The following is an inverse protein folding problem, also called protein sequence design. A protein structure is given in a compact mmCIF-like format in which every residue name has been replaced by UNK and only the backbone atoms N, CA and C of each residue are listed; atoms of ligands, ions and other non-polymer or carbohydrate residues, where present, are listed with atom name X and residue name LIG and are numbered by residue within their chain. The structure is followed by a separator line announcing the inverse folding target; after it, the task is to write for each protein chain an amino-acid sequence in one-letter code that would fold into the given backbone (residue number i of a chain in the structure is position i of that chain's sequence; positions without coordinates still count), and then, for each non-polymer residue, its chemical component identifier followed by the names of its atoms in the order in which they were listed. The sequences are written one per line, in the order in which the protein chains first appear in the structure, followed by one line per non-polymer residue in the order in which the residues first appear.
data_IF_727792787511
#
_entry.id   IF_727792787511
#
_cell.length_a   1.000
_cell.length_b   1.000
_cell.length_c   1.000
_cell.angle_alpha   90.00
_cell.angle_beta   90.00
_cell.angle_gamma   90.00
#
_symmetry.space_group_name_H-M   'P 1'
#
loop_
_entity.id
_entity.type
_entity.pdbx_description
1 polymer ?
#
# COMPACT_ATOMS: atom_id res chain seq x y z
N UNK A 1 14.15 19.10 -24.85
CA UNK A 1 14.82 18.18 -24.20
C UNK A 1 13.91 17.30 -23.97
N UNK A 2 14.05 16.05 -24.52
CA UNK A 2 13.36 14.51 -24.86
C UNK A 2 12.96 14.30 -23.03
N UNK A 3 11.67 14.39 -22.57
CA UNK A 3 11.39 13.54 -21.45
C UNK A 3 11.18 12.49 -21.70
N UNK A 4 12.27 11.60 -21.35
CA UNK A 4 12.41 10.29 -21.25
C UNK A 4 10.94 9.19 -20.76
N UNK A 5 10.14 9.08 -21.74
CA UNK A 5 8.70 8.73 -21.59
C UNK A 5 8.78 7.19 -21.08
N UNK A 6 8.64 7.76 -19.38
CA UNK A 6 8.69 6.37 -18.82
C UNK A 6 6.73 5.65 -18.68
N UNK A 7 6.96 4.33 -18.96
CA UNK A 7 5.39 3.49 -18.51
C UNK A 7 5.00 4.21 -17.71
N UNK A 8 3.32 4.43 -17.24
CA UNK A 8 3.14 5.03 -16.45
C UNK A 8 1.78 3.97 -15.91
N UNK A 9 1.25 4.28 -14.62
CA UNK A 9 0.01 3.34 -14.31
C UNK A 9 -0.74 4.59 -13.39
N UNK A 10 -2.04 3.69 -13.52
CA UNK A 10 -2.87 5.04 -12.44
C UNK A 10 -3.24 4.36 -11.08
N UNK A 11 -2.87 5.41 -10.16
CA UNK A 11 -2.26 5.34 -8.40
C UNK A 11 -3.71 5.69 -8.14
N UNK A 12 -4.46 5.28 -7.14
CA UNK A 12 -4.96 5.90 -6.55
C UNK A 12 -5.77 5.67 -4.66
N UNK A 13 -6.43 5.68 -3.73
CA UNK A 13 -6.59 5.83 -2.70
C UNK A 13 -8.12 4.92 -2.58
N UNK A 14 -8.35 4.07 -2.07
CA UNK A 14 -9.37 2.92 -1.65
C UNK A 14 -10.06 4.34 -0.61
N UNK A 15 -11.71 4.56 -1.19
CA UNK A 15 -11.95 5.38 -0.70
C UNK A 15 -12.64 4.77 1.00
N UNK A 16 -12.56 3.57 1.42
CA UNK A 16 -13.10 3.15 2.34
C UNK A 16 -12.23 2.76 3.26
N UNK A 17 -11.08 2.34 2.51
CA UNK A 17 -9.79 1.50 3.48
C UNK A 17 -8.36 2.24 3.47
N UNK A 18 -8.54 3.34 2.82
CA UNK A 18 -7.50 3.97 2.34
C UNK A 18 -6.14 3.94 1.88
N UNK A 19 -6.43 2.41 1.08
CA UNK A 19 -4.96 1.32 0.87
C UNK A 19 -4.50 2.10 -0.48
N UNK A 20 -4.00 2.17 -1.20
CA UNK A 20 -3.25 2.61 -2.47
C UNK A 20 -3.77 1.39 -3.15
N UNK A 21 -4.10 1.39 -4.38
CA UNK A 21 -4.89 0.62 -4.90
C UNK A 21 -4.61 1.51 -6.57
N UNK A 22 -4.33 0.00 -7.42
CA UNK A 22 -3.90 0.63 -9.35
C UNK A 22 -5.29 0.15 -9.81
N UNK A 23 -5.15 0.64 -11.08
CA UNK A 23 -6.09 0.26 -11.67
C UNK A 23 -5.71 -0.94 -12.70
N UNK A 24 -6.84 -1.29 -13.13
CA UNK A 24 -5.98 -3.00 -14.33
C UNK A 24 -6.93 -3.06 -15.33
N UNK A 25 -5.93 -3.98 -16.12
CA UNK A 25 -6.79 -3.90 -17.27
C UNK A 25 -7.91 -4.63 -17.58
N UNK A 26 -8.61 -4.95 -16.59
CA UNK A 26 -10.09 -4.99 -16.74
C UNK A 26 -10.87 -3.78 -15.81
N UNK A 27 -10.17 -2.68 -15.70
CA UNK A 27 -10.88 -1.77 -15.21
C UNK A 27 -11.12 -1.37 -13.63
N UNK A 28 -11.07 -2.26 -13.00
CA UNK A 28 -11.10 -2.55 -11.59
C UNK A 28 -9.73 -2.31 -11.05
N UNK A 29 -9.76 -2.74 -9.29
CA UNK A 29 -8.97 -2.02 -8.79
C UNK A 29 -8.39 -3.04 -7.81
N UNK A 30 -6.58 -2.98 -7.85
CA UNK A 30 -5.92 -4.21 -7.27
C UNK A 30 -4.86 -3.19 -6.06
N UNK A 31 -4.69 -4.00 -5.08
CA UNK A 31 -3.33 -3.89 -3.83
C UNK A 31 -2.66 -4.24 -4.86
N UNK A 32 -2.28 -5.00 -5.77
CA UNK A 32 -0.59 -5.71 -5.91
C UNK A 32 -0.48 -4.19 -7.06
N UNK A 33 1.04 -4.15 -7.16
CA UNK A 33 1.09 -3.41 -8.04
C UNK A 33 1.49 -3.60 -9.32
N UNK A 34 2.06 -5.20 -9.42
CA UNK A 34 2.40 -6.41 -10.55
C UNK A 34 1.17 -6.64 -11.23
N UNK A 35 -0.01 -6.12 -10.91
CA UNK A 35 -0.96 -6.27 -11.63
C UNK A 35 -1.67 -5.22 -12.40
N UNK A 36 -1.10 -4.00 -12.21
CA UNK A 36 -1.61 -2.49 -12.75
C UNK A 36 -1.11 -2.96 -14.08
N UNK A 37 -2.44 -1.65 -14.69
CA UNK A 37 -2.50 -1.83 -16.10
C UNK A 37 -1.44 -0.70 -16.29
N UNK A 38 0.13 -1.01 -17.12
CA UNK A 38 1.04 -0.61 -17.89
C UNK A 38 0.57 0.24 -19.03
N UNK A 39 1.09 1.89 -18.89
CA UNK A 39 0.12 2.63 -19.56
C UNK A 39 1.81 3.44 -20.41
N UNK A 40 2.39 2.90 -21.96
CA UNK A 40 3.53 3.19 -22.30
C UNK A 40 2.78 4.18 -23.55
N UNK A 41 1.87 4.80 -24.00
CA UNK A 41 1.20 5.86 -25.09
C UNK A 41 0.49 6.76 -23.83
N UNK A 42 0.98 8.30 -24.16
CA UNK A 42 0.45 8.99 -23.07
C UNK A 42 -1.40 9.54 -22.96
N UNK A 43 -2.18 9.11 -24.57
CA UNK A 43 -3.45 9.52 -24.56
C UNK A 43 -3.76 8.02 -24.17
N UNK A 44 -3.43 6.77 -24.24
CA UNK A 44 -4.12 6.12 -23.32
C UNK A 44 -3.80 5.97 -21.87
N UNK A 45 -3.19 6.86 -21.61
CA UNK A 45 -2.84 6.99 -19.81
C UNK A 45 -3.82 7.74 -19.26
N UNK A 46 -3.91 9.16 -20.01
CA UNK A 46 -4.92 10.47 -19.62
C UNK A 46 -6.58 9.60 -19.65
N UNK A 47 -6.47 9.27 -20.58
CA UNK A 47 -7.99 8.04 -21.25
C UNK A 47 -8.12 7.12 -19.32
N UNK A 48 -7.51 6.58 -19.69
CA UNK A 48 -7.50 5.49 -18.17
C UNK A 48 -7.68 6.07 -16.40
N UNK A 49 -6.28 7.23 -16.55
CA UNK A 49 -6.24 8.43 -15.30
C UNK A 49 -8.31 8.61 -15.64
N UNK A 50 -9.01 9.56 -16.69
CA UNK A 50 -10.17 9.69 -16.33
C UNK A 50 -11.30 8.57 -16.18
N UNK A 51 -10.97 7.72 -16.88
CA UNK A 51 -11.90 6.61 -16.51
C UNK A 51 -11.94 6.31 -14.68
N UNK A 52 -10.66 6.25 -13.95
CA UNK A 52 -10.38 6.02 -12.74
C UNK A 52 -11.14 7.32 -11.69
N UNK A 53 -10.85 8.06 -12.31
CA UNK A 53 -11.48 8.70 -11.72
C UNK A 53 -13.14 9.35 -11.48
N UNK A 54 -13.56 9.08 -12.69
CA UNK A 54 -15.09 8.72 -12.88
C UNK A 54 -15.13 7.46 -11.26
N UNK A 55 -14.73 6.67 -11.12
CA UNK A 55 -15.16 5.61 -10.24
C UNK A 55 -14.91 6.31 -8.91
N UNK A 56 -15.23 7.47 -8.46
CA UNK A 56 -15.83 8.52 -7.08
C UNK A 56 -16.41 7.46 -6.10
N UNK A 57 -16.81 6.09 -6.20
CA UNK A 57 -17.57 5.14 -5.20
C UNK A 57 -16.46 4.23 -4.39
N UNK A 58 -15.48 4.11 -5.26
CA UNK A 58 -14.58 3.15 -4.96
C UNK A 58 -13.33 3.50 -4.49
N UNK A 59 -12.32 4.92 -5.03
CA UNK A 59 -11.18 5.37 -4.96
C UNK A 59 -11.53 7.02 -4.83
N UNK A 60 -10.20 7.55 -4.20
CA UNK A 60 -10.34 8.96 -4.44
C UNK A 60 -8.70 8.82 -4.80
N UNK A 61 -8.39 10.52 -5.32
CA UNK A 61 -7.00 10.94 -5.30
C UNK A 61 -6.43 10.15 -6.65
N UNK A 62 -7.31 10.14 -7.99
CA UNK A 62 -6.28 9.41 -8.76
C UNK A 62 -5.21 10.12 -9.44
N UNK A 63 -3.99 10.00 -9.96
CA UNK A 63 -3.13 10.15 -11.04
C UNK A 63 -2.34 9.14 -11.57
N UNK A 64 -1.12 9.31 -12.69
CA UNK A 64 -0.30 8.72 -13.13
C UNK A 64 0.98 8.89 -12.65
N UNK A 65 1.89 7.03 -12.23
CA UNK A 65 2.65 7.27 -11.45
C UNK A 65 3.72 6.80 -12.39
N UNK A 66 5.03 7.22 -12.02
CA UNK A 66 5.99 6.61 -13.38
C UNK A 66 6.33 5.31 -13.01
N UNK A 67 6.66 4.19 -14.01
CA UNK A 67 7.30 3.01 -13.45
C UNK A 67 8.09 2.71 -14.03
N UNK A 68 9.40 1.46 -13.83
CA UNK A 68 10.06 0.50 -14.64
C UNK A 68 10.09 0.07 -15.01
N UNK A 69 9.85 -1.07 -16.08
CA UNK A 69 9.29 -2.39 -16.13
C UNK A 69 10.62 -3.29 -15.71
N UNK A 70 10.19 -4.42 -14.74
CA UNK A 70 11.80 -5.12 -14.37
C UNK A 70 11.22 -6.53 -14.52
N UNK A 71 12.43 -7.25 -14.44
CA UNK A 71 11.58 -8.76 -14.89
C UNK A 71 11.17 -9.23 -13.94
N UNK A 72 11.30 -8.52 -12.55
CA UNK A 72 9.95 -9.07 -11.38
C UNK A 72 8.49 -8.01 -11.28
N UNK A 73 8.30 -7.33 -12.55
CA UNK A 73 7.14 -6.36 -12.88
C UNK A 73 7.81 -4.79 -12.86
N UNK A 74 6.27 -4.01 -12.83
CA UNK A 74 6.80 -2.75 -12.64
C UNK A 74 7.03 -2.38 -11.23
N UNK A 75 7.83 -1.51 -11.39
CA UNK A 75 8.88 -1.20 -10.13
C UNK A 75 8.42 0.68 -9.98
N UNK A 76 8.52 1.17 -8.78
CA UNK A 76 8.01 2.80 -8.62
C UNK A 76 9.40 3.46 -9.19
N UNK A 77 9.41 4.91 -10.11
CA UNK A 77 10.68 5.59 -10.46
C UNK A 77 10.90 6.36 -8.80
N UNK A 78 9.53 6.91 -8.58
CA UNK A 78 10.24 7.85 -7.78
C UNK A 78 9.83 7.21 -6.02
N UNK A 79 10.54 7.89 -4.95
CA UNK A 79 10.51 7.09 -3.78
C UNK A 79 9.42 7.44 -3.13
N UNK A 80 8.61 8.37 -3.18
CA UNK A 80 7.23 8.57 -2.75
C UNK A 80 6.52 7.57 -3.05
N UNK A 81 6.62 6.86 -3.74
CA UNK A 81 5.59 5.85 -4.14
C UNK A 81 6.03 4.72 -3.52
N UNK A 82 7.25 4.23 -3.53
CA UNK A 82 8.06 2.96 -2.58
C UNK A 82 7.53 3.50 -1.13
N UNK A 83 7.11 4.50 -0.68
CA UNK A 83 6.57 4.78 1.20
C UNK A 83 5.04 4.69 1.10
N UNK A 84 4.68 5.46 -0.53
CA UNK A 84 2.77 5.24 -0.11
C UNK A 84 2.67 3.49 -0.43
N UNK A 85 2.91 2.81 -1.19
CA UNK A 85 2.82 1.39 -1.04
C UNK A 85 2.91 0.54 0.14
N UNK A 86 3.73 0.80 0.86
CA UNK A 86 3.99 0.47 2.77
C UNK A 86 3.46 1.08 3.02
N UNK A 87 2.22 1.97 3.40
CA UNK A 87 1.40 2.76 4.06
C UNK A 87 2.04 3.59 5.17
N UNK A 88 0.98 3.74 6.02
CA UNK A 88 1.86 5.16 7.20
C UNK A 88 2.90 3.88 8.18
N UNK A 89 3.77 4.73 8.54
CA UNK A 89 4.94 4.45 9.46
C UNK A 89 4.89 4.74 10.57
N UNK A 90 3.58 5.29 11.20
CA UNK A 90 3.94 5.61 12.40
C UNK A 90 3.35 4.68 13.66
N UNK A 91 2.59 3.70 12.96
CA UNK A 91 2.62 1.94 13.74
C UNK A 91 1.96 1.34 12.43
N UNK A 92 2.09 0.28 12.69
CA UNK A 92 1.62 -1.26 11.90
C UNK A 92 0.37 -0.92 11.62
N UNK A 93 -0.13 -0.01 10.38
CA UNK A 93 -1.36 -0.51 10.39
C UNK A 93 -1.75 -0.05 8.60
N UNK A 94 -2.76 -1.05 7.69
CA UNK A 94 -2.70 -1.04 6.67
C UNK A 94 -2.15 -2.49 6.25
N UNK A 95 -1.49 -2.40 4.93
CA UNK A 95 -0.55 -3.35 4.38
C UNK A 95 0.37 -3.58 5.25
N UNK A 96 1.01 -2.84 6.08
CA UNK A 96 2.03 -3.65 7.11
C UNK A 96 1.16 -4.42 7.94
N UNK A 97 0.31 -4.34 8.58
CA UNK A 97 -0.06 -5.54 8.91
C UNK A 97 -0.46 -7.07 9.06
N UNK A 98 -0.39 -6.89 7.33
CA UNK A 98 -0.82 -8.30 6.58
C UNK A 98 0.32 -8.64 6.77
N UNK A 99 1.07 -8.26 6.85
CA UNK A 99 2.83 -9.32 6.63
C UNK A 99 3.41 -9.83 7.46
N UNK A 100 2.54 -9.02 9.30
CA UNK A 100 3.16 -9.69 9.96
C UNK A 100 2.37 -10.71 11.04
N UNK A 101 2.70 -12.03 11.12
CA UNK A 101 2.57 -12.70 11.62
C UNK A 101 3.02 -12.48 13.30
N UNK A 102 2.59 -11.71 14.58
CA UNK A 102 3.10 -11.44 14.95
C UNK A 102 2.04 -12.03 16.29
N UNK A 103 2.56 -13.14 16.69
CA UNK A 103 2.74 -13.66 17.96
C UNK A 103 2.00 -12.79 19.13
N UNK A 104 0.72 -12.54 20.05
CA UNK A 104 0.54 -12.03 21.06
C UNK A 104 1.72 -11.63 22.33
N UNK A 105 2.36 -11.10 22.57
CA UNK A 105 3.50 -11.17 23.40
C UNK A 105 3.10 -10.59 24.23
N UNK A 106 1.64 -10.14 25.53
CA UNK A 106 2.11 -9.74 26.71
C UNK A 106 0.58 -10.10 27.04
N UNK A 107 0.06 -11.53 28.02
CA UNK A 107 -0.70 -11.64 28.27
C UNK A 107 0.31 -11.52 30.32
N UNK A 108 -0.07 -10.08 30.58
CA UNK A 108 0.79 -9.93 32.47
C UNK A 108 0.27 -11.15 33.04
N UNK A 109 1.37 -11.62 33.06
CA UNK A 109 1.33 -13.12 34.21
C UNK A 109 0.84 -12.39 35.78
N UNK A 110 0.02 -12.96 35.92
CA UNK A 110 -0.46 -12.73 37.41
C UNK A 110 0.97 -13.54 38.58
N UNK A 111 1.38 -12.39 38.86
CA UNK A 111 2.54 -12.76 40.31
C UNK A 111 1.96 -13.05 41.25
N UNK A 112 1.67 -14.32 41.71
CA UNK A 112 1.40 -14.99 42.69
C UNK A 112 2.25 -14.23 44.17
N UNK A 113 1.65 -13.41 45.24
CA UNK A 113 2.17 -13.20 46.44
C UNK A 113 2.33 -14.00 47.42
N UNK A 114 3.94 -14.50 46.96
CA UNK A 114 4.73 -15.31 48.26
C UNK A 114 4.67 -15.22 49.73
N UNK A 115 3.90 -15.60 50.57
CA UNK A 115 4.35 -15.65 52.21
C UNK A 115 5.93 -15.99 52.53
N UNK A 116 5.86 -15.23 53.31
CA UNK A 116 7.22 -15.72 54.02
C UNK A 116 7.27 -15.10 55.36
N UNK A 117 6.47 -15.73 56.39
CA UNK A 117 7.00 -15.98 57.58
C UNK A 117 8.43 -15.93 58.52
N UNK A 118 8.87 -15.50 59.70
CA UNK A 118 9.83 -15.54 60.68
C UNK A 118 10.58 -14.65 61.17
N UNK A 119 10.57 -14.06 62.10
CA UNK A 119 11.16 -14.68 63.39
C UNK A 119 10.23 -13.82 64.61
N UNK A 120 9.82 -14.50 65.60
CA UNK A 120 10.09 -14.71 66.95
C UNK A 120 11.51 -14.86 67.74
N UNK A 121 11.14 -13.55 68.80
CA UNK A 121 12.45 -13.25 69.69
C UNK A 121 12.38 -12.55 70.78
#
# INVERSE_FOLDING_TARGET
MSRESFPQIVTANALIEGDVVYLTEAHGWTRELSEALVLTNPTDAELALAEGDAQVAQVVGCYLANVRLTASGPQPVHFREDFRRRGPSNYAHGKQAEGSAHTPADTPADTPTAAKAISAA
#
